data_IF_409165366669
#
_entry.id   IF_409165366669
#
_cell.length_a   1.000
_cell.length_b   1.000
_cell.length_c   1.000
_cell.angle_alpha   90.00
_cell.angle_beta   90.00
_cell.angle_gamma   90.00
#
_symmetry.space_group_name_H-M   'P 1'
#
loop_
_entity.id
_entity.type
_entity.pdbx_description
1 polymer ?
#
# COMPACT_ATOMS: atom_id res chain seq x y z
N UNK A 1 -29.94 48.64 -23.09
CA UNK A 1 -28.97 47.75 -22.57
C UNK A 1 -28.36 46.61 -23.64
N UNK A 2 -28.28 46.91 -25.14
CA UNK A 2 -27.71 46.11 -26.17
C UNK A 2 -25.85 46.52 -26.59
N UNK A 3 -25.80 47.35 -26.04
CA UNK A 3 -23.98 47.50 -26.06
C UNK A 3 -23.14 46.94 -25.42
N UNK A 4 -23.51 46.84 -24.12
CA UNK A 4 -22.45 45.94 -22.88
C UNK A 4 -22.29 44.36 -24.02
N UNK A 5 -23.53 43.72 -24.08
CA UNK A 5 -23.05 42.44 -25.10
C UNK A 5 -22.12 42.37 -26.49
N UNK A 6 -22.06 43.21 -26.91
CA UNK A 6 -21.24 43.19 -27.84
C UNK A 6 -20.09 43.65 -27.70
N UNK A 7 -19.58 44.51 -27.02
CA UNK A 7 -18.29 44.53 -26.12
C UNK A 7 -17.30 43.30 -25.30
N UNK A 8 -18.27 42.49 -24.86
CA UNK A 8 -18.00 41.31 -24.30
C UNK A 8 -17.73 40.64 -25.34
N UNK A 9 -18.48 40.09 -25.97
CA UNK A 9 -18.11 39.07 -27.17
C UNK A 9 -16.86 39.75 -27.97
N UNK A 10 -16.73 41.46 -28.44
CA UNK A 10 -15.61 41.75 -29.00
C UNK A 10 -14.32 41.06 -27.88
N UNK A 11 -14.42 41.78 -27.20
CA UNK A 11 -13.27 41.35 -26.10
C UNK A 11 -12.95 39.85 -26.25
N UNK A 12 -13.86 38.77 -25.92
CA UNK A 12 -13.78 37.44 -25.69
C UNK A 12 -13.16 36.96 -27.50
N UNK A 13 -13.81 37.16 -28.39
CA UNK A 13 -13.01 37.01 -29.53
C UNK A 13 -11.91 37.52 -29.87
N UNK A 14 -11.08 38.42 -29.48
CA UNK A 14 -9.85 38.93 -29.07
C UNK A 14 -8.92 38.41 -29.16
N UNK A 15 -9.54 38.09 -27.17
CA UNK A 15 -8.25 36.83 -26.45
C UNK A 15 -8.41 35.53 -27.20
N UNK A 16 -9.57 35.15 -27.67
CA UNK A 16 -9.56 33.50 -28.18
C UNK A 16 -8.78 33.70 -29.55
N UNK A 17 -8.38 35.06 -30.23
CA UNK A 17 -7.75 34.90 -31.32
C UNK A 17 -5.99 35.19 -30.72
N UNK A 18 -5.68 35.68 -30.10
CA UNK A 18 -4.46 35.46 -29.40
C UNK A 18 -4.33 35.12 -28.95
N UNK A 19 -5.06 33.96 -28.23
CA UNK A 19 -4.58 32.74 -27.42
C UNK A 19 -4.28 31.43 -28.59
N UNK A 20 -5.13 31.51 -29.58
CA UNK A 20 -4.59 30.41 -30.88
C UNK A 20 -3.77 31.21 -31.74
N UNK A 21 -3.21 32.41 -31.81
CA UNK A 21 -2.38 32.72 -32.23
C UNK A 21 -0.59 31.78 -31.44
N UNK A 22 -0.75 32.29 -29.86
CA UNK A 22 -0.02 32.01 -29.35
C UNK A 22 0.27 30.00 -29.04
N UNK A 23 -1.04 29.33 -29.36
CA UNK A 23 -0.80 27.85 -29.59
C UNK A 23 -0.53 27.39 -30.47
N UNK A 24 -0.60 28.43 -31.76
CA UNK A 24 -0.77 27.68 -33.08
C UNK A 24 1.40 28.48 -33.75
N UNK A 25 1.83 29.15 -32.37
CA UNK A 25 2.87 29.11 -33.05
C UNK A 25 4.13 28.40 -32.60
N UNK A 26 5.36 28.22 -33.75
CA UNK A 26 6.24 27.59 -33.93
C UNK A 26 7.33 27.25 -32.54
N UNK A 27 7.03 27.95 -31.48
CA UNK A 27 7.66 27.79 -30.25
C UNK A 27 6.27 27.56 -28.96
N UNK A 28 5.39 27.62 -29.43
CA UNK A 28 4.41 27.54 -28.27
C UNK A 28 3.42 25.87 -28.32
N UNK A 29 3.38 25.62 -29.67
CA UNK A 29 3.45 24.65 -30.16
C UNK A 29 3.81 22.82 -29.00
N UNK A 30 5.58 22.84 -29.25
CA UNK A 30 5.95 22.06 -28.45
C UNK A 30 5.77 22.37 -26.93
N UNK A 31 5.06 23.70 -26.30
CA UNK A 31 5.16 23.68 -24.96
C UNK A 31 4.05 23.06 -24.33
N UNK A 32 3.19 23.35 -24.86
CA UNK A 32 1.70 22.76 -24.77
C UNK A 32 1.98 21.35 -24.95
N UNK A 33 2.62 20.31 -25.74
CA UNK A 33 2.86 19.38 -25.89
C UNK A 33 3.47 18.70 -24.80
N UNK A 34 4.57 19.52 -24.68
CA UNK A 34 5.41 18.86 -22.97
C UNK A 34 3.87 18.86 -21.60
N UNK A 35 3.39 20.41 -21.63
CA UNK A 35 2.54 20.42 -20.84
C UNK A 35 1.38 19.36 -20.64
N UNK A 36 0.36 18.39 -22.11
CA UNK A 36 -0.11 17.77 -22.14
C UNK A 36 0.71 16.41 -21.65
N UNK A 37 1.59 16.02 -22.13
CA UNK A 37 2.46 14.77 -21.69
C UNK A 37 2.45 14.81 -19.95
N UNK A 38 2.87 15.48 -19.55
CA UNK A 38 3.14 15.65 -18.08
C UNK A 38 1.42 15.56 -16.85
N UNK A 39 0.27 16.07 -17.69
CA UNK A 39 -0.67 16.00 -17.33
C UNK A 39 -1.08 14.62 -17.45
N UNK A 40 -0.94 14.09 -18.71
CA UNK A 40 -1.17 12.74 -18.79
C UNK A 40 -0.66 11.81 -17.96
N UNK A 41 0.69 11.88 -18.23
CA UNK A 41 1.85 11.63 -16.87
C UNK A 41 1.03 11.54 -15.02
N UNK A 42 0.37 12.92 -14.82
CA UNK A 42 0.13 12.83 -13.45
C UNK A 42 -1.06 11.84 -13.64
N UNK A 43 -2.10 12.23 -14.43
CA UNK A 43 -3.33 11.40 -14.25
C UNK A 43 -2.66 9.85 -13.70
N UNK A 44 -2.00 8.96 -14.82
CA UNK A 44 -0.90 7.65 -14.76
C UNK A 44 -0.85 7.51 -13.42
N UNK A 45 -0.15 8.39 -12.98
CA UNK A 45 0.66 8.08 -11.57
C UNK A 45 -0.69 8.31 -10.36
N UNK A 46 -1.71 8.64 -10.47
CA UNK A 46 -2.80 8.87 -9.68
C UNK A 46 -3.00 7.76 -9.41
N UNK A 47 -3.74 7.54 -10.89
CA UNK A 47 -4.58 5.87 -10.94
C UNK A 47 -3.49 4.90 -10.21
N UNK A 48 -2.07 4.67 -10.95
CA UNK A 48 -1.00 3.93 -10.22
C UNK A 48 -1.03 3.83 -8.61
N UNK A 49 -1.30 4.93 -8.06
CA UNK A 49 -0.92 5.14 -6.63
C UNK A 49 -2.08 4.16 -5.76
N UNK A 50 -3.05 4.59 -6.21
CA UNK A 50 -4.08 4.13 -5.99
C UNK A 50 -4.32 2.39 -6.05
N UNK A 51 -3.73 1.72 -7.29
CA UNK A 51 -3.40 0.32 -7.48
C UNK A 51 -2.43 0.01 -6.35
N UNK A 52 -1.18 0.40 -6.34
CA UNK A 52 -0.15 0.15 -5.41
C UNK A 52 -0.90 0.16 -4.02
N UNK A 53 -1.60 1.31 -3.05
CA UNK A 53 -2.25 1.11 -1.89
C UNK A 53 -3.25 -0.13 -1.80
N UNK A 54 -3.97 -0.34 -2.52
CA UNK A 54 -4.80 -1.30 -2.67
C UNK A 54 -4.34 -2.96 -2.75
N UNK A 55 -2.97 -3.00 -3.34
CA UNK A 55 -2.00 -4.55 -2.99
C UNK A 55 -1.49 -3.90 -1.93
N UNK A 56 -0.86 -2.75 -1.54
CA UNK A 56 0.14 -2.61 0.19
C UNK A 56 -0.98 -2.95 1.15
N UNK A 57 -1.99 -2.49 1.25
CA UNK A 57 -3.26 -3.13 2.05
C UNK A 57 -3.38 -4.31 2.13
N UNK A 58 -3.48 -5.28 0.73
CA UNK A 58 -3.59 -6.67 1.06
C UNK A 58 -2.31 -7.35 1.63
N UNK A 59 -1.66 -7.22 1.61
CA UNK A 59 -0.09 -7.63 1.80
C UNK A 59 0.05 -7.45 3.10
N UNK A 60 -0.10 -6.24 3.56
CA UNK A 60 -0.38 -5.92 4.90
C UNK A 60 -1.14 -6.68 5.98
N UNK A 61 -2.27 -7.00 5.47
CA UNK A 61 -3.43 -7.59 6.12
C UNK A 61 -2.66 -9.12 6.02
N UNK A 62 -2.49 -9.74 4.90
CA UNK A 62 -1.31 -11.18 5.11
C UNK A 62 -0.45 -11.05 6.19
N UNK A 63 0.36 -10.19 6.13
CA UNK A 63 1.60 -10.08 7.43
C UNK A 63 1.21 -9.98 8.65
N UNK A 64 -0.41 -9.25 9.05
CA UNK A 64 -1.01 -9.31 10.10
C UNK A 64 -1.36 -10.70 10.64
N UNK A 65 -2.51 -10.88 9.76
CA UNK A 65 -2.41 -12.42 9.93
C UNK A 65 -2.21 -13.76 10.64
N UNK A 66 -0.66 -13.37 9.37
CA UNK A 66 0.75 -14.72 9.51
C UNK A 66 1.11 -14.29 11.15
N UNK A 67 0.87 -12.83 11.14
CA UNK A 67 1.72 -12.49 12.65
C UNK A 67 1.11 -12.71 13.91
N UNK A 68 -0.29 -12.65 13.69
CA UNK A 68 -1.15 -13.34 14.76
C UNK A 68 -0.86 -14.99 15.21
N UNK A 69 -1.43 -15.58 13.62
CA UNK A 69 -1.04 -16.89 14.05
C UNK A 69 0.38 -17.29 14.59
N UNK A 70 1.33 -16.90 14.29
CA UNK A 70 2.69 -17.25 14.99
C UNK A 70 2.67 -17.06 16.47
N UNK A 71 2.34 -15.73 16.81
CA UNK A 71 1.72 -15.50 18.19
C UNK A 71 1.07 -16.90 18.83
N UNK A 72 0.05 -16.95 18.51
CA UNK A 72 -0.58 -18.12 18.51
C UNK A 72 -0.16 -19.64 18.55
N UNK A 73 0.87 -19.72 17.45
CA UNK A 73 1.15 -21.47 17.85
C UNK A 73 2.65 -20.78 18.24
N UNK A 74 3.54 -20.06 19.02
CA UNK A 74 4.16 -19.74 20.14
C UNK A 74 3.66 -20.01 21.10
N UNK A 75 2.65 -19.46 21.69
CA UNK A 75 1.82 -19.71 23.33
C UNK A 75 1.73 -21.28 22.96
N UNK A 76 0.65 -21.45 22.07
CA UNK A 76 0.17 -23.04 21.92
C UNK A 76 1.50 -24.12 21.71
N UNK A 77 2.88 -23.57 21.43
CA UNK A 77 4.11 -24.58 21.66
C UNK A 77 4.59 -24.39 23.38
N UNK A 78 4.47 -23.13 23.86
CA UNK A 78 4.79 -22.97 24.96
C UNK A 78 3.61 -23.72 26.39
N UNK A 79 2.75 -23.80 25.99
CA UNK A 79 1.66 -24.78 26.66
C UNK A 79 1.76 -26.04 26.18
N UNK A 80 1.89 -26.73 25.59
CA UNK A 80 2.58 -27.52 25.15
C UNK A 80 3.39 -28.48 26.06
N UNK A 81 4.71 -27.39 25.92
CA UNK A 81 6.44 -27.31 26.57
C UNK A 81 6.00 -27.57 27.73
N UNK A 82 5.02 -26.89 28.39
CA UNK A 82 4.77 -26.43 30.37
C UNK A 82 5.16 -27.72 30.92
N UNK A 83 5.85 -27.68 31.77
CA UNK A 83 6.47 -28.57 32.93
C UNK A 83 4.80 -28.96 33.95
N UNK A 84 3.81 -28.47 33.74
CA UNK A 84 2.32 -28.61 34.27
C UNK A 84 1.98 -29.68 33.53
N UNK A 85 1.90 -29.59 32.00
CA UNK A 85 1.40 -30.58 30.77
C UNK A 85 1.98 -31.74 30.43
N UNK A 86 3.48 -31.67 30.55
CA UNK A 86 4.60 -32.76 30.60
C UNK A 86 4.22 -33.44 31.76
N UNK A 87 4.36 -32.74 33.30
CA UNK A 87 4.08 -33.78 34.54
C UNK A 87 2.67 -34.35 34.11
N UNK A 88 1.70 -33.95 33.59
CA UNK A 88 -0.08 -34.55 33.05
C UNK A 88 0.41 -35.50 32.00
N UNK A 89 0.74 -35.16 31.11
CA UNK A 89 1.34 -36.46 30.31
C UNK A 89 2.48 -37.32 31.28
N UNK A 90 3.25 -37.24 31.46
CA UNK A 90 4.14 -38.53 32.28
C UNK A 90 3.63 -39.01 33.17
N UNK A 91 2.25 -39.03 33.85
CA UNK A 91 1.07 -39.36 35.29
C UNK A 91 0.14 -40.18 34.07
N UNK A 92 -0.03 -39.78 32.78
CA UNK A 92 -1.01 -40.30 32.06
C UNK A 92 -0.52 -41.84 31.67
N UNK A 93 1.18 -41.50 30.94
CA UNK A 93 1.30 -42.81 30.64
C UNK A 93 2.36 -43.39 31.26
N UNK A 94 2.52 -43.34 32.91
CA UNK A 94 3.10 -43.95 33.96
C UNK A 94 4.74 -43.65 33.89
N UNK A 95 5.16 -42.35 33.18
CA UNK A 95 6.14 -42.58 33.11
C UNK A 95 7.14 -41.73 34.18
N UNK A 96 8.03 -41.95 34.82
CA UNK A 96 8.73 -41.54 35.69
C UNK A 96 10.08 -40.42 35.68
N UNK A 97 10.05 -39.48 36.56
CA UNK A 97 11.40 -38.87 36.98
C UNK A 97 12.65 -39.30 36.27
N UNK A 98 13.27 -38.93 35.34
CA UNK A 98 14.46 -39.50 35.19
C UNK A 98 15.80 -38.92 36.07
N UNK A 99 16.68 -40.13 36.53
CA UNK A 99 17.16 -40.15 37.76
C UNK A 99 18.99 -38.86 36.45
N UNK A 100 19.46 -38.39 37.50
CA UNK A 100 20.85 -37.36 37.57
C UNK A 100 21.38 -37.84 36.21
N UNK A 101 21.67 -39.28 36.13
CA UNK A 101 22.44 -40.45 35.52
C UNK A 101 22.31 -40.45 34.12
N UNK A 102 20.41 -40.12 33.65
CA UNK A 102 19.72 -40.04 32.51
C UNK A 102 19.67 -38.81 31.91
N UNK A 103 20.46 -37.89 32.79
CA UNK A 103 20.17 -36.20 31.74
C UNK A 103 21.38 -36.23 30.78
N UNK A 104 20.70 -35.65 29.87
CA UNK A 104 22.11 -35.76 28.38
C UNK A 104 21.99 -34.16 28.39
N UNK A 105 22.89 -33.08 28.42
CA UNK A 105 22.98 -31.65 28.30
C UNK A 105 23.69 -31.21 27.38
N UNK A 106 22.93 -30.90 25.56
CA UNK A 106 23.84 -30.40 25.28
C UNK A 106 24.31 -29.20 25.15
N UNK A 107 25.35 -28.48 24.72
CA UNK A 107 26.06 -26.96 24.75
C UNK A 107 25.06 -26.52 23.77
#
# INVERSE_FOLDING_TARGET
MVVKKSLSKRISTKISGSIKKALFSTQGLPLILTFAVIGILFVLFRMKGVELDYKTTEVNKKIEKVTLENKELKAKKARLLSIKRLRRLANKYGLSQPKQEQIIVIP
#
